data_IF_694945956082
#
_entry.id   IF_694945956082
#
_cell.length_a   1.000
_cell.length_b   1.000
_cell.length_c   1.000
_cell.angle_alpha   90.00
_cell.angle_beta   90.00
_cell.angle_gamma   90.00
#
_symmetry.space_group_name_H-M   'P 1'
#
loop_
_entity.id
_entity.type
_entity.pdbx_description
1 polymer ?
#
# COMPACT_ATOMS: atom_id res chain seq x y z
N UNK A 1 17.64 -32.35 26.58
CA UNK A 1 16.84 -31.52 25.44
C UNK A 1 16.64 -32.12 24.59
N UNK A 2 14.97 -31.59 23.43
CA UNK A 2 14.37 -32.44 23.19
C UNK A 2 15.23 -31.84 21.25
N UNK A 3 15.23 -32.64 20.93
CA UNK A 3 15.75 -31.68 18.89
C UNK A 3 14.55 -31.00 18.59
N UNK A 4 13.42 -30.68 19.11
CA UNK A 4 12.23 -30.24 18.26
C UNK A 4 11.87 -29.04 18.91
N UNK A 5 12.73 -28.73 20.28
CA UNK A 5 12.79 -27.31 21.04
C UNK A 5 13.94 -26.73 20.05
N UNK A 6 15.19 -27.03 19.66
CA UNK A 6 15.95 -26.35 18.67
C UNK A 6 15.93 -26.40 17.90
N UNK A 7 15.00 -27.25 17.08
CA UNK A 7 14.44 -26.58 15.71
C UNK A 7 13.80 -25.94 15.59
N UNK A 8 12.82 -25.43 16.67
CA UNK A 8 11.53 -24.54 16.60
C UNK A 8 11.90 -23.12 17.05
N UNK A 9 13.51 -22.90 17.66
CA UNK A 9 14.19 -21.92 17.87
C UNK A 9 14.88 -21.13 17.02
N UNK A 10 15.62 -22.61 16.44
CA UNK A 10 16.49 -22.05 14.92
C UNK A 10 15.23 -21.69 13.77
N UNK A 11 14.25 -21.89 13.34
CA UNK A 11 12.51 -21.80 12.61
C UNK A 11 12.61 -20.21 12.50
N UNK A 12 12.46 -20.05 14.23
CA UNK A 12 12.06 -18.32 14.31
C UNK A 12 12.73 -17.39 14.49
N UNK A 13 14.10 -17.87 14.74
CA UNK A 13 15.05 -16.78 14.47
C UNK A 13 15.05 -16.50 13.14
N UNK A 14 15.56 -17.52 11.76
CA UNK A 14 15.91 -17.14 10.39
C UNK A 14 14.26 -16.28 10.26
N UNK A 15 13.17 -16.93 10.60
CA UNK A 15 11.80 -16.39 10.35
C UNK A 15 12.01 -14.17 10.30
N UNK A 16 12.72 -14.23 11.93
CA UNK A 16 12.96 -12.65 11.80
C UNK A 16 13.85 -11.81 10.88
N UNK A 17 14.96 -12.77 10.89
CA UNK A 17 15.91 -12.24 9.93
C UNK A 17 15.76 -12.39 8.73
N UNK A 18 15.01 -13.19 8.02
CA UNK A 18 14.20 -12.96 7.04
C UNK A 18 13.21 -11.68 6.76
N UNK A 19 12.48 -11.85 7.57
CA UNK A 19 11.70 -10.35 7.31
C UNK A 19 12.35 -9.23 8.05
N UNK A 20 13.09 -9.02 8.26
CA UNK A 20 14.36 -7.65 8.93
C UNK A 20 15.15 -7.88 7.71
N UNK A 21 14.90 -8.95 6.22
CA UNK A 21 15.88 -8.36 5.54
C UNK A 21 14.87 -7.71 4.42
N UNK A 22 13.63 -8.43 4.27
CA UNK A 22 12.72 -7.38 3.56
C UNK A 22 12.27 -6.35 3.90
N UNK A 23 11.81 -5.82 5.00
CA UNK A 23 11.81 -4.36 5.21
C UNK A 23 12.93 -4.21 4.95
N UNK A 24 14.78 -4.04 5.31
CA UNK A 24 15.68 -3.01 4.84
C UNK A 24 15.46 -2.55 3.07
N UNK A 25 14.96 -4.11 2.74
CA UNK A 25 14.72 -4.19 0.51
C UNK A 25 13.84 -3.14 0.44
N UNK A 26 12.21 -3.01 0.97
CA UNK A 26 11.34 -2.30 1.18
C UNK A 26 11.46 -0.99 1.14
N UNK A 27 12.12 -0.65 2.32
CA UNK A 27 13.06 0.73 2.60
C UNK A 27 13.72 1.11 1.66
N UNK A 28 15.04 0.22 1.40
CA UNK A 28 15.47 1.09 -0.36
C UNK A 28 14.79 0.77 -1.41
N UNK A 29 13.83 0.21 -1.26
CA UNK A 29 13.21 0.37 -3.13
C UNK A 29 12.19 1.60 -2.95
N UNK A 30 11.77 2.12 -1.78
CA UNK A 30 10.90 2.96 -1.44
C UNK A 30 11.77 4.30 -1.97
N UNK A 31 12.78 4.38 -1.25
CA UNK A 31 13.67 5.58 -0.99
C UNK A 31 14.16 5.58 -2.54
N UNK A 32 14.65 4.62 -3.02
CA UNK A 32 14.77 4.80 -4.95
C UNK A 32 14.11 5.29 -5.43
N UNK A 33 12.80 4.70 -5.63
CA UNK A 33 11.24 5.56 -6.07
C UNK A 33 11.48 6.87 -6.02
N UNK A 34 11.36 7.01 -4.46
CA UNK A 34 11.02 8.56 -3.99
C UNK A 34 12.19 9.49 -5.36
N UNK A 35 13.51 9.17 -5.48
CA UNK A 35 14.58 9.94 -6.35
C UNK A 35 13.92 9.04 -7.50
N UNK A 36 13.43 8.43 -7.97
CA UNK A 36 13.75 8.49 -9.62
C UNK A 36 12.60 7.50 -9.97
N UNK A 37 11.77 8.85 -9.95
CA UNK A 37 9.82 8.63 -10.80
C UNK A 37 10.18 7.68 -12.14
N UNK A 38 9.13 7.14 -11.86
CA UNK A 38 8.59 6.30 -13.83
C UNK A 38 9.70 5.49 -14.08
N UNK A 39 10.00 4.57 -12.97
CA UNK A 39 10.89 3.20 -12.89
C UNK A 39 9.63 2.39 -13.41
N UNK A 40 10.39 0.97 -13.57
CA UNK A 40 9.89 -0.58 -14.03
C UNK A 40 10.10 -1.22 -12.81
N UNK A 41 9.41 -2.25 -12.78
CA UNK A 41 9.14 -3.62 -12.14
C UNK A 41 10.86 -4.31 -12.56
N UNK A 42 11.11 -4.00 -14.17
CA UNK A 42 12.43 -4.39 -14.69
C UNK A 42 13.72 -3.43 -14.38
N UNK A 43 13.80 -2.45 -14.45
CA UNK A 43 14.99 -1.30 -14.90
C UNK A 43 15.22 -1.39 -13.11
N UNK A 44 14.33 -1.15 -12.19
CA UNK A 44 14.48 -1.45 -10.79
C UNK A 44 15.31 -2.80 -10.52
N UNK A 45 14.33 -3.96 -10.86
CA UNK A 45 15.42 -5.35 -11.04
C UNK A 45 16.54 -5.27 -11.56
N UNK A 46 17.32 -4.60 -12.32
CA UNK A 46 18.48 -4.30 -12.84
C UNK A 46 19.45 -3.50 -12.06
N UNK A 47 18.78 -2.10 -11.14
CA UNK A 47 19.35 -1.51 -11.00
C UNK A 47 19.80 -1.34 -9.45
N UNK A 48 19.20 -2.13 -8.54
CA UNK A 48 19.41 -2.57 -7.39
C UNK A 48 20.05 -3.79 -7.15
N UNK A 49 20.07 -4.62 -7.94
CA UNK A 49 20.35 -6.10 -8.06
C UNK A 49 19.85 -7.39 -7.74
N UNK A 50 18.28 -6.97 -7.73
CA UNK A 50 17.53 -7.74 -6.64
C UNK A 50 16.75 -8.60 -7.66
N UNK A 51 15.78 -9.72 -7.09
CA UNK A 51 15.44 -10.62 -8.58
C UNK A 51 14.14 -10.23 -8.47
N UNK A 52 13.68 -9.77 -9.87
CA UNK A 52 12.29 -9.20 -10.53
C UNK A 52 11.20 -9.30 -9.35
N UNK A 53 11.43 -11.19 -9.23
CA UNK A 53 10.09 -11.87 -8.02
C UNK A 53 9.78 -11.08 -6.48
N UNK A 54 11.17 -10.71 -6.28
CA UNK A 54 11.14 -9.82 -5.19
C UNK A 54 11.10 -8.78 -5.09
N UNK A 55 11.46 -8.11 -6.18
CA UNK A 55 11.07 -6.73 -6.30
C UNK A 55 9.46 -6.36 -6.82
N UNK A 56 8.81 -7.18 -7.35
CA UNK A 56 7.30 -7.27 -7.44
C UNK A 56 6.58 -7.37 -6.17
N UNK A 57 7.11 -8.72 -4.98
CA UNK A 57 6.20 -8.67 -4.31
C UNK A 57 6.53 -7.84 -3.21
N UNK A 58 8.04 -6.83 -3.43
CA UNK A 58 7.75 -5.76 -2.41
C UNK A 58 6.80 -4.70 -3.23
N UNK A 59 6.84 -4.45 -4.24
CA UNK A 59 5.70 -3.55 -5.05
C UNK A 59 4.75 -3.76 -4.54
N UNK A 60 4.09 -4.71 -4.69
CA UNK A 60 2.22 -5.22 -4.00
C UNK A 60 2.67 -5.02 -3.03
N UNK A 61 3.12 -4.91 -2.28
CA UNK A 61 3.20 -4.80 -0.53
C UNK A 61 2.85 -2.64 -0.68
N UNK A 62 3.73 -2.76 -1.32
CA UNK A 62 4.31 -0.91 -1.06
C UNK A 62 2.50 -0.57 -1.46
N UNK A 63 1.84 -0.97 -2.81
CA UNK A 63 0.94 -0.55 -3.56
C UNK A 63 -0.40 -1.11 -2.63
N UNK A 64 -0.51 -1.91 -1.67
CA UNK A 64 -1.40 -2.16 -0.35
C UNK A 64 -1.22 -1.28 0.41
N UNK A 65 -0.17 -0.69 0.43
CA UNK A 65 0.39 0.42 1.85
C UNK A 65 -0.34 1.50 1.59
N UNK A 66 -0.56 1.66 0.14
CA UNK A 66 -1.32 3.23 -0.30
C UNK A 66 0.52 3.81 -0.51
N UNK A 67 1.88 3.48 -0.43
CA UNK A 67 2.87 3.94 -0.78
C UNK A 67 3.32 4.32 -2.28
N UNK A 68 2.97 3.59 -3.01
CA UNK A 68 3.18 4.07 -4.75
C UNK A 68 1.88 3.37 -5.06
N UNK A 69 1.62 4.18 -6.63
CA UNK A 69 0.80 3.78 -7.37
C UNK A 69 1.29 3.10 -8.70
N UNK A 70 1.01 2.63 -9.98
CA UNK A 70 1.13 2.34 -10.84
C UNK A 70 0.43 3.14 -12.10
N UNK A 71 1.66 3.36 -13.01
CA UNK A 71 0.96 4.44 -13.67
C UNK A 71 1.05 3.82 -15.02
N UNK A 72 0.52 4.07 -16.29
CA UNK A 72 0.25 3.54 -17.56
C UNK A 72 0.62 4.79 -18.42
N UNK A 73 2.05 4.45 -19.24
CA UNK A 73 2.31 5.64 -19.76
C UNK A 73 2.32 5.29 -21.12
N UNK A 74 2.17 5.95 -22.47
CA UNK A 74 1.99 5.22 -23.79
C UNK A 74 3.71 6.26 -24.15
N UNK A 75 4.52 4.92 -24.68
CA UNK A 75 5.90 5.29 -24.97
C UNK A 75 5.71 5.02 -26.73
N UNK A 76 6.12 5.52 -27.58
CA UNK A 76 6.47 4.95 -28.96
C UNK A 76 5.59 3.56 -29.05
N UNK A 77 4.06 3.80 -29.01
CA UNK A 77 2.83 3.29 -29.51
C UNK A 77 3.06 2.03 -28.17
N UNK A 78 4.04 1.33 -27.22
CA UNK A 78 3.60 0.46 -26.38
C UNK A 78 3.42 0.77 -25.22
N UNK A 79 2.17 0.40 -24.61
CA UNK A 79 1.65 0.76 -22.86
C UNK A 79 3.07 0.36 -21.83
N UNK A 80 3.21 1.34 -21.48
CA UNK A 80 4.31 1.12 -20.39
C UNK A 80 3.83 1.18 -18.82
N UNK A 81 4.02 0.22 -17.84
CA UNK A 81 3.26 0.42 -16.72
C UNK A 81 5.14 0.88 -15.48
N UNK A 82 4.46 1.71 -15.39
CA UNK A 82 5.55 3.21 -14.11
C UNK A 82 5.41 2.81 -12.57
N UNK A 83 6.38 2.76 -12.20
CA UNK A 83 5.60 3.11 -10.48
C UNK A 83 5.95 4.65 -10.20
N UNK A 84 5.45 5.08 -9.25
CA UNK A 84 5.55 5.94 -8.75
C UNK A 84 5.10 6.34 -7.41
N UNK A 85 5.93 6.93 -6.31
CA UNK A 85 5.07 7.06 -4.96
C UNK A 85 3.95 8.57 -5.18
N UNK A 86 3.07 7.72 -4.10
CA UNK A 86 1.61 8.36 -3.49
C UNK A 86 2.26 9.58 -3.05
N UNK A 87 1.35 11.23 -3.81
CA UNK A 87 1.61 12.17 -2.94
C UNK A 87 0.51 12.49 -2.50
N UNK A 88 0.09 13.83 -1.11
CA UNK A 88 -0.71 14.30 -0.69
C UNK A 88 -2.19 14.73 -1.64
N UNK A 89 -1.56 15.06 -2.81
CA UNK A 89 -2.98 15.18 -3.90
C UNK A 89 -3.71 14.37 -4.22
N UNK A 90 -2.63 12.96 -4.49
CA UNK A 90 -3.40 11.29 -4.99
C UNK A 90 -4.15 10.86 -3.69
N UNK A 91 -4.85 11.62 -2.57
CA UNK A 91 -5.78 11.69 -1.51
C UNK A 91 -6.76 12.67 -1.49
N UNK A 92 -6.38 13.79 -2.34
CA UNK A 92 -7.54 15.37 -2.09
C UNK A 92 -8.32 14.90 -3.21
N UNK A 93 -9.75 14.96 -2.76
CA UNK A 93 -11.05 14.67 -3.28
C UNK A 93 -11.50 16.05 -3.23
N UNK A 94 -11.66 17.10 -4.52
CA UNK A 94 -12.18 18.35 -4.16
C UNK A 94 -14.03 18.41 -3.96
N UNK A 95 -14.60 17.39 -4.19
CA UNK A 95 -16.10 16.93 -4.12
C UNK A 95 -16.43 15.47 -3.66
N UNK A 96 -15.95 15.20 -2.30
CA UNK A 96 -16.27 13.76 -2.11
C UNK A 96 -18.20 14.06 -1.33
N UNK A 97 -18.52 12.76 -2.44
CA UNK A 97 -19.98 12.51 -1.59
C UNK A 97 -19.78 10.73 -1.42
N UNK A 98 -20.80 10.22 -0.23
CA UNK A 98 -20.68 9.15 0.29
C UNK A 98 -20.22 8.06 -1.06
N UNK A 99 -21.17 7.97 -2.15
CA UNK A 99 -20.94 7.12 -3.15
C UNK A 99 -19.25 7.26 -3.79
N UNK A 100 -18.47 7.85 -3.53
CA UNK A 100 -17.09 8.26 -3.47
C UNK A 100 -15.77 7.05 -3.02
N UNK A 101 -17.08 6.26 -1.55
CA UNK A 101 -16.33 5.39 -0.66
C UNK A 101 -16.20 4.17 -1.56
N UNK A 102 -17.13 4.00 -2.49
CA UNK A 102 -16.83 2.87 -3.84
C UNK A 102 -15.52 2.87 -4.79
N UNK A 103 -14.85 4.05 -4.58
CA UNK A 103 -13.67 4.39 -5.20
C UNK A 103 -12.57 3.23 -4.55
N UNK A 104 -11.93 2.64 -5.28
CA UNK A 104 -11.09 1.41 -4.70
C UNK A 104 -10.06 2.16 -3.79
N UNK A 105 -9.43 3.32 -4.17
CA UNK A 105 -8.58 3.78 -3.39
C UNK A 105 -9.36 4.30 -1.53
N UNK A 106 -10.29 5.14 -1.97
CA UNK A 106 -10.96 5.34 -0.38
C UNK A 106 -11.31 4.52 0.17
N UNK A 107 -11.89 3.42 -0.17
CA UNK A 107 -12.39 2.10 0.24
C UNK A 107 -11.28 1.40 1.27
N UNK A 108 -10.11 1.35 0.53
CA UNK A 108 -8.67 0.97 0.86
C UNK A 108 -8.47 1.73 2.32
N UNK A 109 -8.03 2.95 1.78
CA UNK A 109 -8.05 3.96 2.87
C UNK A 109 -8.99 3.89 4.25
N UNK A 110 -9.96 4.00 4.01
CA UNK A 110 -10.98 3.80 5.24
C UNK A 110 -10.32 2.44 5.54
N UNK A 111 -10.79 0.86 5.03
CA UNK A 111 -10.67 -0.36 5.46
C UNK A 111 -8.95 -0.20 6.36
N UNK A 112 -8.14 0.53 5.92
CA UNK A 112 -6.81 0.53 6.53
C UNK A 112 -6.86 1.55 7.59
N UNK A 113 -7.54 2.32 8.22
CA UNK A 113 -8.10 3.02 8.98
C UNK A 113 -8.89 2.23 9.90
N UNK A 114 -9.30 1.70 9.70
CA UNK A 114 -10.51 0.88 10.60
C UNK A 114 -9.57 -0.45 11.09
N UNK A 115 -8.55 -1.18 10.62
CA UNK A 115 -8.00 -1.92 10.17
C UNK A 115 -6.68 -1.82 11.52
N UNK A 116 -5.85 -0.12 11.40
CA UNK A 116 -5.75 0.54 12.43
C UNK A 116 -6.06 1.08 14.04
N UNK A 117 -7.55 0.65 13.93
CA UNK A 117 -7.71 1.20 15.06
C UNK A 117 -7.99 2.81 15.16
N UNK A 118 -7.88 3.13 13.93
CA UNK A 118 -8.20 4.98 13.57
C UNK A 118 -9.64 5.06 13.36
N UNK A 119 -10.35 6.05 13.65
CA UNK A 119 -11.89 6.56 13.65
C UNK A 119 -11.54 7.51 12.30
N UNK A 120 -12.47 7.22 11.33
CA UNK A 120 -12.81 8.00 10.26
C UNK A 120 -13.77 8.84 10.11
N UNK A 121 -13.54 10.04 9.90
CA UNK A 121 -14.43 10.99 9.90
C UNK A 121 -14.41 11.97 8.27
N UNK A 122 -15.85 12.09 7.76
CA UNK A 122 -16.33 12.58 6.35
C UNK A 122 -17.05 13.94 6.50
N UNK A 123 -16.44 14.70 6.27
CA UNK A 123 -17.08 15.82 6.58
C UNK A 123 -17.38 16.14 5.14
N UNK A 124 -18.95 16.40 5.08
CA UNK A 124 -19.79 16.58 3.99
C UNK A 124 -20.06 18.22 3.31
N UNK A 125 -20.41 18.80 1.91
CA UNK A 125 -20.24 19.65 1.48
C UNK A 125 -21.70 20.51 2.09
N UNK A 126 -22.39 19.53 2.78
CA UNK A 126 -23.12 20.66 3.76
C UNK A 126 -23.21 20.76 4.93
N UNK A 127 -21.95 20.51 5.23
CA UNK A 127 -21.86 20.39 6.94
C UNK A 127 -21.90 19.59 7.82
N UNK A 128 -22.37 18.89 7.30
CA UNK A 128 -22.55 17.68 8.44
C UNK A 128 -21.47 16.78 8.32
N UNK A 129 -20.82 16.12 9.39
CA UNK A 129 -19.81 15.41 9.93
C UNK A 129 -20.72 13.51 9.88
N UNK A 130 -19.61 12.73 9.24
CA UNK A 130 -20.60 11.20 9.84
C UNK A 130 -19.09 10.49 9.90
N UNK A 131 -19.35 9.95 11.23
CA UNK A 131 -18.32 9.30 11.98
C UNK A 131 -18.29 7.56 11.71
N UNK A 132 -17.24 7.10 11.16
CA UNK A 132 -17.17 5.66 11.10
C UNK A 132 -16.35 5.24 12.22
N UNK A 133 -16.52 3.92 13.17
CA UNK A 133 -15.86 3.61 13.96
C UNK A 133 -15.13 2.29 13.94
N UNK A 134 -13.79 2.46 13.93
CA UNK A 134 -12.87 0.84 13.49
C UNK A 134 -14.17 -0.29 13.34
N UNK A 135 -14.89 -0.85 14.33
CA UNK A 135 -15.61 -1.85 14.54
C UNK A 135 -17.24 -1.92 13.76
N UNK A 136 -17.28 -0.42 12.78
CA UNK A 136 -18.43 -0.07 11.79
C UNK A 136 -18.28 -1.13 10.82
N UNK A 137 -19.40 -1.69 10.68
CA UNK A 137 -19.33 -2.53 9.26
C UNK A 137 -19.57 -1.49 8.22
N UNK A 138 -18.68 -1.05 7.43
CA UNK A 138 -17.77 -0.05 5.89
C UNK A 138 -19.50 -0.28 5.24
N UNK A 139 -19.95 -1.28 4.71
CA UNK A 139 -21.13 -1.90 3.76
C UNK A 139 -22.46 -0.92 4.25
N UNK A 140 -22.73 -1.65 5.67
CA UNK A 140 -24.01 -0.85 6.28
C UNK A 140 -23.98 0.32 6.68
N UNK A 141 -22.52 0.99 6.97
CA UNK A 141 -22.37 2.68 6.85
C UNK A 141 -23.20 3.42 5.66
N UNK A 142 -22.48 2.76 4.80
CA UNK A 142 -22.61 3.30 2.93
C UNK A 142 -23.95 3.48 2.98
N UNK A 143 -24.67 2.44 3.32
CA UNK A 143 -25.96 1.94 3.08
C UNK A 143 -27.28 2.87 3.92
N UNK A 144 -26.92 3.38 4.95
CA UNK A 144 -27.48 3.98 6.07
C UNK A 144 -27.27 5.53 5.62
N UNK A 145 -26.35 5.76 4.77
CA UNK A 145 -26.39 7.48 4.22
C UNK A 145 -26.11 7.90 2.93
#
# INVERSE_FOLDING_TARGET
>A
MSYMANTLEATKVNSERMQKQKERRKEKLLKFIMNNLGETAYSLSKKLEIPRTTILDILNELEGDLQIKYVELIEKGRTKKTIHTRTIDDFHHDRFNFEAINIPLIRRLVENAQRSEIVVTFDMLDGSTKILMPKDDLQKFIDNN
#
